data_IF_105756150137
#
_entry.id   IF_105756150137
#
_cell.length_a   1.000
_cell.length_b   1.000
_cell.length_c   1.000
_cell.angle_alpha   90.00
_cell.angle_beta   90.00
_cell.angle_gamma   90.00
#
_symmetry.space_group_name_H-M   'P 1'
#
loop_
_entity.id
_entity.type
_entity.pdbx_description
1 polymer ?
#
# COMPACT_ATOMS: atom_id res chain seq x y z
N UNK A 1 -8.12 53.86 9.06
CA UNK A 1 -8.81 52.37 8.32
C UNK A 1 -7.13 51.68 7.65
N UNK A 2 -6.05 51.55 8.04
CA UNK A 2 -4.87 51.06 7.11
C UNK A 2 -4.05 50.07 7.85
N UNK A 3 -4.06 50.42 9.07
CA UNK A 3 -3.71 49.43 10.32
C UNK A 3 -4.03 47.54 10.08
N UNK A 4 -4.78 47.26 9.75
CA UNK A 4 -5.05 46.25 9.60
C UNK A 4 -4.93 45.24 9.03
N UNK A 5 -5.08 46.15 7.35
CA UNK A 5 -4.67 45.16 5.93
C UNK A 5 -3.18 44.60 6.14
N UNK A 6 -1.93 45.53 6.63
CA UNK A 6 -0.47 44.98 6.74
C UNK A 6 -0.54 43.98 8.09
N UNK A 7 -1.24 43.63 8.65
CA UNK A 7 -1.05 42.35 9.49
C UNK A 7 -1.60 40.85 8.96
N UNK A 8 -2.78 40.94 7.93
CA UNK A 8 -3.28 39.55 7.63
C UNK A 8 -2.38 39.25 6.38
N UNK A 9 -1.65 40.50 5.41
CA UNK A 9 -0.40 40.15 4.39
C UNK A 9 0.54 39.44 5.57
N UNK A 10 0.95 39.79 6.47
CA UNK A 10 2.23 39.27 6.81
C UNK A 10 1.93 37.85 7.38
N UNK A 11 0.89 37.40 8.24
CA UNK A 11 0.34 35.81 8.44
C UNK A 11 0.36 35.17 7.18
N UNK A 12 -0.30 35.52 6.08
CA UNK A 12 -0.02 34.38 4.74
C UNK A 12 1.14 34.35 4.23
N UNK A 13 1.96 34.99 4.27
CA UNK A 13 3.72 34.76 3.87
C UNK A 13 4.22 34.24 4.73
N UNK A 14 4.17 34.09 6.04
CA UNK A 14 4.87 33.35 6.99
C UNK A 14 3.88 31.63 7.14
N UNK A 15 2.42 31.53 6.96
CA UNK A 15 2.38 30.14 6.75
C UNK A 15 2.63 29.37 5.11
N UNK A 16 3.10 29.98 4.28
CA UNK A 16 3.69 29.57 2.67
C UNK A 16 4.95 29.22 2.83
N UNK A 17 5.83 29.97 4.23
CA UNK A 17 7.20 29.50 3.93
C UNK A 17 7.48 28.21 5.02
N UNK A 18 6.64 27.94 5.84
CA UNK A 18 6.59 27.19 7.11
C UNK A 18 5.71 25.66 5.96
N UNK A 19 5.33 25.69 5.06
CA UNK A 19 4.47 24.28 3.76
C UNK A 19 5.91 24.14 3.25
N UNK A 20 6.98 25.20 2.40
CA UNK A 20 7.95 24.77 1.88
C UNK A 20 8.86 24.21 2.65
N UNK A 21 9.10 24.47 3.43
CA UNK A 21 10.12 24.01 4.49
C UNK A 21 10.11 22.57 4.55
N UNK A 22 8.77 22.01 4.92
CA UNK A 22 8.41 20.28 4.96
C UNK A 22 8.03 19.78 4.37
N UNK A 23 8.11 20.44 3.09
CA UNK A 23 8.31 19.22 1.34
C UNK A 23 9.78 19.14 1.14
N UNK A 24 10.29 20.20 1.31
CA UNK A 24 11.92 19.89 0.97
C UNK A 24 12.70 19.02 2.28
N UNK A 25 12.19 18.88 3.41
CA UNK A 25 13.07 17.99 3.97
C UNK A 25 12.29 16.79 3.79
N UNK A 26 11.10 16.25 3.66
CA UNK A 26 10.52 15.36 3.09
C UNK A 26 11.38 14.23 1.78
N UNK A 27 11.18 15.50 0.85
CA UNK A 27 12.03 15.22 -0.61
C UNK A 27 13.61 14.57 -0.35
N UNK A 28 14.22 15.23 0.44
CA UNK A 28 15.66 14.76 1.03
C UNK A 28 15.60 13.54 2.24
N UNK A 29 14.91 13.63 3.07
CA UNK A 29 15.36 12.18 3.60
C UNK A 29 15.14 11.23 2.54
N UNK A 30 14.26 11.14 1.41
CA UNK A 30 13.29 10.05 0.26
C UNK A 30 14.70 9.87 -0.27
N UNK A 31 15.40 11.06 -0.66
CA UNK A 31 16.83 11.01 -1.69
C UNK A 31 17.68 9.93 -0.83
N UNK A 32 18.10 10.57 0.14
CA UNK A 32 19.28 9.67 0.82
C UNK A 32 19.13 8.45 1.28
N UNK A 33 17.68 8.08 1.72
CA UNK A 33 16.92 6.47 1.94
C UNK A 33 17.44 5.90 0.71
N UNK A 34 16.77 6.41 -0.34
CA UNK A 34 17.16 5.27 -1.91
C UNK A 34 18.73 5.65 -2.37
N UNK A 35 19.23 6.47 -2.03
CA UNK A 35 21.12 6.19 -2.01
C UNK A 35 21.01 5.17 -1.45
N UNK A 36 21.24 4.86 -0.18
CA UNK A 36 21.10 4.05 1.04
C UNK A 36 21.07 2.04 0.32
N UNK A 37 19.33 2.71 0.03
CA UNK A 37 19.30 1.64 -0.51
C UNK A 37 19.22 0.78 -1.52
N UNK A 38 20.21 1.41 -2.36
CA UNK A 38 20.70 1.37 -3.97
C UNK A 38 21.79 1.03 -3.58
N UNK A 39 23.06 0.94 -2.49
CA UNK A 39 24.11 0.79 -1.81
C UNK A 39 23.69 -0.99 -1.66
N UNK A 40 22.97 -1.15 -0.81
CA UNK A 40 22.07 -2.33 -0.09
C UNK A 40 21.87 -3.15 -1.29
N UNK A 41 21.33 -2.84 -2.21
CA UNK A 41 20.66 -3.80 -3.71
C UNK A 41 21.56 -3.84 -4.03
N UNK A 42 23.06 -3.75 -4.76
CA UNK A 42 23.90 -3.27 -5.38
C UNK A 42 24.66 -4.29 -4.89
N UNK A 43 25.15 -4.60 -3.26
CA UNK A 43 26.05 -5.59 -2.57
C UNK A 43 25.36 -6.99 -2.81
N UNK A 44 23.93 -6.86 -2.62
CA UNK A 44 23.55 -8.44 -2.83
C UNK A 44 22.49 -8.90 -4.36
N UNK A 45 23.78 -8.07 -4.96
CA UNK A 45 23.73 -8.63 -6.90
C UNK A 45 22.61 -8.11 -7.72
N UNK A 46 21.89 -7.23 -7.23
CA UNK A 46 21.18 -5.98 -7.68
C UNK A 46 21.73 -5.46 -8.33
N UNK A 47 21.33 -5.29 -9.95
CA UNK A 47 22.08 -4.02 -10.80
C UNK A 47 22.01 -2.77 -10.27
N UNK A 48 22.64 -1.61 -10.38
CA UNK A 48 22.30 -0.60 -10.28
C UNK A 48 21.49 0.19 -10.79
N UNK A 49 21.11 -0.44 -12.86
CA UNK A 49 20.32 0.53 -13.67
C UNK A 49 18.52 -0.37 -12.70
N UNK A 50 18.76 -1.53 -12.30
CA UNK A 50 17.55 -2.09 -11.98
C UNK A 50 16.99 -0.89 -10.83
N UNK A 51 17.97 -0.81 -10.03
CA UNK A 51 17.06 -0.05 -8.60
C UNK A 51 16.83 1.03 -8.86
N UNK A 52 17.33 1.73 -9.93
CA UNK A 52 17.64 3.65 -10.52
C UNK A 52 16.11 3.23 -11.30
N UNK A 53 15.93 2.32 -12.43
CA UNK A 53 14.38 2.57 -12.62
C UNK A 53 13.55 1.84 -12.30
N UNK A 54 13.77 0.86 -10.90
CA UNK A 54 12.20 1.17 -9.76
C UNK A 54 11.98 2.32 -9.22
N UNK A 55 12.76 2.74 -9.07
CA UNK A 55 12.68 4.57 -8.53
C UNK A 55 12.52 5.70 -9.21
N UNK A 56 12.82 5.34 -9.95
CA UNK A 56 12.73 6.90 -10.92
C UNK A 56 11.38 7.60 -10.71
N UNK A 57 11.45 8.82 -10.59
CA UNK A 57 10.53 9.56 -10.35
C UNK A 57 9.59 9.57 -8.60
N UNK A 58 10.09 8.28 -7.43
CA UNK A 58 9.82 8.29 -6.61
C UNK A 58 9.43 9.06 -5.85
N UNK A 59 8.12 9.29 -5.24
CA UNK A 59 7.30 10.02 -4.33
C UNK A 59 6.73 9.36 -3.49
N UNK A 60 7.00 9.17 -1.52
CA UNK A 60 6.31 8.94 -0.96
C UNK A 60 5.08 8.85 -1.03
N UNK A 61 3.89 7.51 -1.00
CA UNK A 61 2.41 7.42 -1.06
C UNK A 61 1.91 7.87 0.46
N UNK A 62 1.78 9.14 0.58
CA UNK A 62 0.59 9.76 2.03
C UNK A 62 -0.73 8.49 2.23
N UNK A 63 -1.39 8.18 1.38
CA UNK A 63 -2.33 7.34 0.96
C UNK A 63 -1.91 6.00 1.48
N UNK A 64 -1.08 5.27 1.57
CA UNK A 64 -0.18 3.96 1.68
C UNK A 64 -0.20 4.21 3.08
N UNK A 65 1.01 4.96 3.82
CA UNK A 65 0.91 5.51 5.25
C UNK A 65 -0.07 5.41 5.91
N UNK A 66 -1.82 6.17 5.60
CA UNK A 66 -3.20 6.70 6.02
C UNK A 66 -3.14 4.93 6.07
N UNK A 67 -3.51 4.38 5.42
CA UNK A 67 -4.02 2.92 4.98
C UNK A 67 -3.60 1.82 6.41
N UNK A 68 -2.04 2.05 6.32
CA UNK A 68 -1.24 1.00 7.37
C UNK A 68 -1.83 1.43 8.02
N UNK A 69 -2.06 2.81 8.97
CA UNK A 69 -2.52 3.12 10.18
C UNK A 69 -3.80 2.55 10.31
N UNK A 70 -4.47 2.52 9.41
CA UNK A 70 -6.13 2.33 9.35
C UNK A 70 -6.53 1.44 9.03
N UNK A 71 -5.62 -0.25 9.88
CA UNK A 71 -6.30 -1.40 9.70
C UNK A 71 -7.50 -1.50 10.57
N UNK A 72 -8.88 -2.24 9.51
CA UNK A 72 -9.84 -1.91 10.35
C UNK A 72 -9.82 -3.64 10.98
N UNK A 73 -9.11 -4.47 10.80
CA UNK A 73 -8.76 -5.47 12.04
C UNK A 73 -9.02 -4.91 13.43
N UNK A 74 -7.99 -3.84 13.52
CA UNK A 74 -7.74 -3.77 15.00
C UNK A 74 -8.95 -2.85 15.44
N UNK A 75 -9.84 -2.10 14.59
CA UNK A 75 -10.84 -0.85 14.90
C UNK A 75 -12.37 -1.21 15.16
N UNK A 76 -12.62 -2.31 14.33
CA UNK A 76 -14.16 -3.04 14.31
C UNK A 76 -14.11 -4.15 15.27
N UNK A 77 -15.49 -4.38 15.42
CA UNK A 77 -15.58 -5.69 15.88
C UNK A 77 -15.36 -7.03 14.91
N UNK A 78 -15.58 -8.43 15.52
CA UNK A 78 -15.24 -9.21 14.85
C UNK A 78 -16.41 -9.46 14.01
N UNK A 79 -18.20 -9.24 14.72
CA UNK A 79 -19.19 -9.23 13.65
C UNK A 79 -19.19 -8.18 12.23
N UNK A 80 -18.95 -7.00 12.94
CA UNK A 80 -18.50 -5.62 11.89
C UNK A 80 -17.45 -6.17 10.81
N UNK A 81 -16.60 -6.39 11.05
CA UNK A 81 -15.17 -7.13 10.02
C UNK A 81 -15.66 -8.54 9.28
N UNK A 82 -16.34 -8.82 9.68
CA UNK A 82 -16.92 -10.51 8.87
C UNK A 82 -17.92 -9.67 8.09
N UNK A 83 -18.94 -9.06 8.78
CA UNK A 83 -19.80 -8.86 7.46
C UNK A 83 -19.29 -7.42 6.46
N UNK A 84 -18.25 -6.87 6.36
CA UNK A 84 -17.61 -6.29 5.61
C UNK A 84 -16.58 -7.25 4.58
N UNK A 85 -15.68 -8.22 5.31
CA UNK A 85 -15.18 -8.77 4.48
C UNK A 85 -15.87 -10.00 3.61
N UNK A 86 -16.88 -10.33 4.14
CA UNK A 86 -17.76 -11.78 4.28
C UNK A 86 -19.00 -11.14 3.59
N UNK A 87 -19.89 -10.42 2.53
CA UNK A 87 -20.63 -9.69 2.55
C UNK A 87 -21.50 -11.02 1.85
N UNK A 88 -22.95 -11.35 1.57
CA UNK A 88 -23.45 -12.14 0.49
C UNK A 88 -23.20 -12.34 -0.29
N UNK A 89 -23.22 -11.10 -1.30
CA UNK A 89 -22.81 -10.93 -2.43
C UNK A 89 -21.46 -12.14 -2.95
N UNK A 90 -20.37 -11.63 -2.06
CA UNK A 90 -18.68 -12.80 -1.78
C UNK A 90 -19.13 -13.97 -2.08
N UNK A 91 -19.83 -14.40 -0.81
CA UNK A 91 -20.18 -15.89 -0.96
C UNK A 91 -20.97 -16.26 -2.16
N UNK A 92 -22.19 -15.83 -2.53
CA UNK A 92 -23.04 -16.18 -3.94
C UNK A 92 -21.58 -15.88 -5.16
N UNK A 93 -20.73 -14.95 -5.51
CA UNK A 93 -20.09 -15.03 -6.26
C UNK A 93 -18.84 -16.62 -6.02
N UNK A 94 -18.35 -16.60 -4.75
CA UNK A 94 -17.81 -17.63 -4.30
C UNK A 94 -17.84 -19.15 -5.06
N UNK A 95 -19.42 -19.23 -5.01
CA UNK A 95 -20.01 -20.30 -4.61
C UNK A 95 -20.23 -20.33 -6.94
N UNK A 96 -20.45 -19.39 -7.30
CA UNK A 96 -20.42 -19.52 -8.55
C UNK A 96 -18.94 -19.74 -9.18
N UNK A 97 -18.01 -19.54 -9.05
CA UNK A 97 -16.17 -19.18 -9.25
C UNK A 97 -15.72 -20.52 -9.10
N UNK A 98 -16.47 -21.24 -7.71
CA UNK A 98 -16.04 -22.53 -7.63
C UNK A 98 -16.68 -23.68 -8.52
N UNK A 99 -18.13 -23.63 -8.97
CA UNK A 99 -18.19 -23.98 -10.12
C UNK A 99 -18.22 -23.65 -11.40
N UNK A 100 -17.70 -22.95 -11.87
CA UNK A 100 -17.31 -22.52 -13.14
C UNK A 100 -15.32 -22.83 -13.10
N UNK A 101 -15.06 -23.37 -12.39
CA UNK A 101 -13.59 -23.73 -12.42
C UNK A 101 -13.43 -25.24 -11.65
N UNK A 102 -14.59 -25.63 -11.56
CA UNK A 102 -14.46 -27.60 -10.95
C UNK A 102 -13.58 -28.16 -11.18
N UNK A 103 -12.91 -28.12 -12.47
CA UNK A 103 -12.21 -29.21 -12.46
C UNK A 103 -11.20 -28.89 -12.80
N UNK A 104 -10.54 -27.51 -12.65
CA UNK A 104 -9.27 -26.77 -12.52
C UNK A 104 -8.76 -27.05 -11.04
N UNK A 105 -10.03 -26.35 -10.31
CA UNK A 105 -9.83 -26.39 -8.46
C UNK A 105 -9.73 -28.07 -8.43
N UNK A 106 -10.29 -29.12 -8.90
CA UNK A 106 -10.25 -30.23 -8.00
C UNK A 106 -9.06 -30.70 -8.65
N UNK A 107 -8.10 -30.30 -9.87
CA UNK A 107 -6.69 -31.21 -10.34
C UNK A 107 -5.82 -30.25 -9.16
N UNK A 108 -5.65 -29.10 -8.53
CA UNK A 108 -5.37 -27.88 -7.89
C UNK A 108 -5.39 -28.78 -6.32
N UNK A 109 -6.35 -29.23 -6.15
CA UNK A 109 -6.66 -29.72 -4.76
C UNK A 109 -6.09 -31.53 -4.82
N UNK A 110 -6.26 -32.13 -5.43
CA UNK A 110 -5.61 -32.99 -5.61
C UNK A 110 -3.75 -32.93 -5.62
N UNK A 111 -3.39 -32.35 -6.58
CA UNK A 111 -1.95 -31.87 -6.77
C UNK A 111 -1.23 -31.54 -5.54
N UNK A 112 -1.56 -30.45 -4.70
CA UNK A 112 -1.30 -29.52 -3.52
C UNK A 112 -2.23 -30.37 -2.03
N UNK A 113 -3.00 -31.01 -1.75
CA UNK A 113 -3.62 -31.66 -1.09
C UNK A 113 -4.69 -30.36 -0.25
N UNK A 114 -5.27 -29.28 -0.97
CA UNK A 114 -5.77 -27.94 -0.55
C UNK A 114 -7.10 -28.64 -1.13
N UNK A 115 -8.06 -28.41 -0.13
CA UNK A 115 -9.96 -28.56 -0.55
C UNK A 115 -10.29 -27.34 -1.64
N UNK A 116 -11.07 -27.40 -2.81
CA UNK A 116 -10.82 -26.28 -3.64
C UNK A 116 -11.84 -25.39 -3.27
N UNK A 117 -12.69 -25.14 -2.05
CA UNK A 117 -13.18 -24.13 -1.07
C UNK A 117 -12.46 -22.95 -0.54
N UNK A 118 -11.22 -23.57 -0.23
CA UNK A 118 -10.17 -22.95 0.43
C UNK A 118 -9.42 -21.60 -0.72
N UNK A 119 -9.36 -22.47 -2.00
CA UNK A 119 -8.24 -21.56 -2.97
C UNK A 119 -9.47 -20.35 -3.29
N UNK A 120 -11.00 -20.87 -3.42
CA UNK A 120 -11.88 -19.94 -3.88
C UNK A 120 -12.35 -18.80 -2.83
N UNK A 121 -12.23 -19.02 -1.72
CA UNK A 121 -12.22 -18.13 -0.24
C UNK A 121 -11.41 -17.38 -0.35
N UNK A 122 -9.57 -17.51 -0.32
CA UNK A 122 -8.28 -16.70 -0.55
C UNK A 122 -8.79 -15.57 -1.70
N UNK A 123 -8.93 -16.30 -3.14
CA UNK A 123 -9.28 -15.62 -4.10
C UNK A 123 -10.40 -14.65 -4.13
N UNK A 124 -11.64 -14.67 -3.30
CA UNK A 124 -12.67 -14.02 -3.55
C UNK A 124 -11.88 -12.57 -2.11
N UNK A 125 -11.32 -13.30 -1.04
CA UNK A 125 -10.69 -11.97 0.20
C UNK A 125 -9.97 -11.47 -0.82
N UNK A 126 -8.69 -11.65 -1.09
CA UNK A 126 -7.43 -10.94 -1.55
C UNK A 126 -8.20 -10.10 -2.78
N UNK A 127 -8.35 -10.73 -4.00
CA UNK A 127 -8.72 -10.11 -4.99
C UNK A 127 -10.42 -9.45 -5.65
N UNK A 128 -11.41 -9.93 -4.92
CA UNK A 128 -12.59 -9.93 -5.06
C UNK A 128 -13.13 -11.02 -6.51
N UNK A 129 -12.02 -12.14 -6.54
CA UNK A 129 -12.01 -13.11 -7.48
C UNK A 129 -11.46 -12.25 -8.96
N UNK A 130 -10.44 -11.93 -8.52
CA UNK A 130 -9.63 -10.86 -9.89
C UNK A 130 -10.43 -9.62 -10.25
N UNK A 131 -11.21 -8.78 -9.30
CA UNK A 131 -11.65 -7.74 -9.67
C UNK A 131 -10.93 -6.88 -9.26
N UNK A 132 -10.30 -6.43 -8.45
CA UNK A 132 -8.86 -5.93 -7.17
C UNK A 132 -7.94 -6.21 -7.74
N UNK A 133 -7.24 -5.70 -8.27
CA UNK A 133 -5.46 -5.86 -8.38
C UNK A 133 -4.53 -4.72 -7.80
N UNK A 134 -5.15 -3.87 -7.04
CA UNK A 134 -4.43 -3.24 -6.13
C UNK A 134 -4.69 -2.01 -7.07
N UNK A 135 -4.19 -0.73 -6.36
CA UNK A 135 -4.48 0.29 -6.75
C UNK A 135 -2.94 1.49 -7.50
N UNK A 136 -1.63 0.69 -6.22
CA UNK A 136 -0.47 1.45 -6.01
C UNK A 136 0.28 0.26 -6.55
N UNK A 137 1.55 0.83 -7.28
CA UNK A 137 2.63 0.44 -7.38
C UNK A 137 3.25 -0.06 -6.08
N UNK A 138 3.35 -2.06 -6.26
CA UNK A 138 4.06 -2.46 -4.78
C UNK A 138 5.46 -1.82 -4.47
N UNK A 139 6.49 -1.64 -5.06
CA UNK A 139 7.86 -0.79 -5.02
C UNK A 139 7.85 0.43 -4.47
N UNK A 140 6.56 1.47 -5.02
CA UNK A 140 6.57 2.84 -4.44
C UNK A 140 5.94 2.12 -3.21
N UNK A 141 4.95 1.25 -2.67
CA UNK A 141 4.24 1.26 -1.37
C UNK A 141 5.34 0.64 -0.24
N UNK A 142 6.03 -0.17 -0.35
CA UNK A 142 7.37 -0.52 0.38
C UNK A 142 8.12 0.33 0.79
N UNK A 143 8.50 0.82 -0.63
CA UNK A 143 9.41 1.80 -0.17
C UNK A 143 8.83 3.13 0.91
N UNK A 144 7.44 3.51 0.42
CA UNK A 144 6.61 4.49 1.54
C UNK A 144 6.74 4.16 2.86
N UNK A 145 6.56 3.00 3.18
CA UNK A 145 6.23 2.46 4.43
C UNK A 145 7.35 2.14 5.00
N UNK A 146 8.77 1.72 4.11
CA UNK A 146 9.85 1.57 5.15
C UNK A 146 10.49 2.69 5.02
N UNK A 147 10.21 3.95 4.69
CA UNK A 147 11.06 5.60 4.99
C UNK A 147 9.96 5.75 6.23
N UNK A 148 8.46 5.60 6.56
CA UNK A 148 7.95 6.02 7.51
C UNK A 148 8.04 5.77 8.69
N UNK A 149 9.21 5.12 8.43
CA UNK A 149 10.06 4.13 10.03
C UNK A 149 9.33 3.12 11.19
N UNK A 150 8.01 3.23 10.92
CA UNK A 150 6.73 2.73 11.63
C UNK A 150 7.40 1.03 11.32
N UNK A 151 7.46 0.31 10.90
CA UNK A 151 7.79 -1.16 10.60
C UNK A 151 9.06 -1.08 9.62
N UNK A 152 9.99 0.09 9.47
CA UNK A 152 10.96 0.10 8.29
C UNK A 152 11.52 -1.09 8.28
N UNK A 153 12.55 -2.31 9.20
CA UNK A 153 12.81 -3.62 9.65
C UNK A 153 12.10 -4.23 8.67
N UNK A 154 10.89 -3.97 8.98
CA UNK A 154 9.91 -5.25 7.75
C UNK A 154 9.88 -5.55 6.27
N UNK A 155 9.63 -3.76 5.50
CA UNK A 155 9.78 -3.91 4.66
C UNK A 155 11.28 -2.75 3.83
N UNK A 156 12.13 -3.52 4.26
CA UNK A 156 13.48 -3.50 3.64
C UNK A 156 13.30 -4.67 2.62
#
# INVERSE_FOLDING_TARGET
>A
MTLGIKLAAACIFVWAALAVDSAYSQETDSAAWIAKLRSAAVSEGISGATVDRAFQNFTPLKRVVELDRRQPEFTLTFTQYLNRVVPQRRVQKGRQKLAENKKLLTQIGKKFGVQPRFIVALWGIETDFGRIDGGFSVIQSLATLAIDGRRSKFFR
#
